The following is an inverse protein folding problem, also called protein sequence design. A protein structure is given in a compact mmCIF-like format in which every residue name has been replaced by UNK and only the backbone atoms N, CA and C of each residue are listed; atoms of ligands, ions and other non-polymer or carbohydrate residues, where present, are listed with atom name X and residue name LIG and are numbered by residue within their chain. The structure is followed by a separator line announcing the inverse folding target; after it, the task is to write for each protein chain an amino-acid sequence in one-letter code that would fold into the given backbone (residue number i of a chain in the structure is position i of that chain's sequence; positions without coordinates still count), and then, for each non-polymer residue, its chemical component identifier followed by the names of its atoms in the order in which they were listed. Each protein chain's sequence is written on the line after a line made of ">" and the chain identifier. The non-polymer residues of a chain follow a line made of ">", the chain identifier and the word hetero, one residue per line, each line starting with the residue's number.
data_IF_907655317762
#
_entry.id   IF_907655317762
#
_cell.length_a   1.000
_cell.length_b   1.000
_cell.length_c   1.000
_cell.angle_alpha   90.00
_cell.angle_beta   90.00
_cell.angle_gamma   90.00
#
_symmetry.space_group_name_H-M   'P 1'
#
loop_
_entity.id
_entity.type
_entity.pdbx_description
1 polymer ?
#
# COMPACT_ATOMS: atom_id res chain seq x y z
N UNK A 1 -20.35 -29.82 -84.18
CA UNK A 1 -20.85 -28.34 -84.56
C UNK A 1 -20.87 -27.86 -83.16
N UNK A 2 -20.02 -27.26 -82.32
CA UNK A 2 -20.55 -26.95 -80.96
C UNK A 2 -20.98 -25.37 -80.68
N UNK A 3 -22.26 -25.27 -79.80
CA UNK A 3 -22.45 -23.85 -79.20
C UNK A 3 -21.61 -23.38 -77.80
N UNK A 4 -20.51 -22.45 -78.10
CA UNK A 4 -20.14 -21.97 -76.71
C UNK A 4 -20.97 -22.13 -75.83
N UNK A 5 -20.89 -22.70 -74.93
CA UNK A 5 -21.71 -22.11 -72.89
C UNK A 5 -20.91 -20.77 -72.91
N UNK A 6 -21.70 -19.87 -72.55
CA UNK A 6 -21.16 -18.61 -72.14
C UNK A 6 -21.18 -18.97 -70.51
N UNK A 7 -20.45 -18.88 -70.25
CA UNK A 7 -19.91 -18.89 -68.42
C UNK A 7 -20.07 -17.42 -67.92
N UNK A 8 -21.45 -17.06 -67.28
CA UNK A 8 -21.81 -15.45 -66.73
C UNK A 8 -20.72 -16.20 -65.18
N UNK A 9 -19.81 -15.18 -65.18
CA UNK A 9 -19.20 -15.25 -63.44
C UNK A 9 -20.23 -14.74 -62.60
N UNK A 10 -20.64 -15.09 -61.54
CA UNK A 10 -21.47 -14.36 -60.68
C UNK A 10 -20.20 -14.05 -59.89
N UNK A 11 -19.88 -12.16 -59.78
CA UNK A 11 -19.41 -11.53 -58.87
C UNK A 11 -20.46 -11.17 -57.33
N UNK A 12 -20.04 -12.11 -56.67
CA UNK A 12 -20.22 -11.78 -55.12
C UNK A 12 -20.03 -10.86 -54.35
N UNK A 13 -20.47 -9.37 -54.24
CA UNK A 13 -19.85 -8.54 -53.78
C UNK A 13 -20.15 -8.21 -52.41
N UNK A 14 -19.26 -8.66 -51.67
CA UNK A 14 -19.28 -9.12 -50.17
C UNK A 14 -19.16 -7.60 -49.32
N UNK A 15 -20.21 -6.72 -48.88
CA UNK A 15 -20.24 -5.83 -48.46
C UNK A 15 -19.83 -6.40 -47.14
N UNK A 16 -18.28 -5.57 -47.03
CA UNK A 16 -17.62 -5.59 -45.47
C UNK A 16 -18.36 -4.48 -44.77
N UNK A 17 -19.45 -4.61 -43.69
CA UNK A 17 -19.98 -4.14 -42.65
C UNK A 17 -18.65 -3.83 -41.59
N UNK A 18 -18.55 -3.01 -41.43
CA UNK A 18 -17.37 -2.74 -40.44
C UNK A 18 -18.20 -2.72 -38.98
N UNK A 19 -18.14 -3.47 -38.31
CA UNK A 19 -18.69 -3.74 -36.60
C UNK A 19 -18.08 -2.61 -35.91
N UNK A 20 -18.12 -1.74 -35.91
CA UNK A 20 -17.54 -0.78 -34.92
C UNK A 20 -17.78 -1.50 -33.65
N UNK A 21 -16.46 -1.92 -33.06
CA UNK A 21 -16.70 -2.68 -31.92
C UNK A 21 -16.52 -1.14 -30.80
N UNK A 22 -17.91 -1.12 -30.14
CA UNK A 22 -17.34 -0.05 -28.92
C UNK A 22 -16.69 -0.90 -27.87
N UNK A 23 -15.59 0.09 -27.96
CA UNK A 23 -14.45 -0.49 -26.59
C UNK A 23 -15.21 0.32 -25.45
N UNK A 24 -15.34 -0.51 -24.60
CA UNK A 24 -15.68 -0.16 -23.76
C UNK A 24 -14.86 0.49 -22.92
N UNK A 25 -15.57 1.93 -22.67
CA UNK A 25 -15.44 3.79 -22.06
C UNK A 25 -14.61 2.95 -20.44
N UNK A 26 -13.33 2.82 -20.57
CA UNK A 26 -12.49 2.41 -19.35
C UNK A 26 -12.74 3.53 -18.46
N UNK A 27 -13.54 3.95 -17.59
CA UNK A 27 -14.15 5.14 -17.16
C UNK A 27 -12.56 5.19 -16.63
N UNK A 28 -12.27 6.36 -16.60
CA UNK A 28 -10.57 6.94 -15.83
C UNK A 28 -10.75 6.75 -14.51
N UNK A 29 -10.41 5.25 -14.07
CA UNK A 29 -9.40 5.10 -12.70
C UNK A 29 -8.84 6.05 -11.78
N UNK A 30 -9.53 7.19 -11.01
CA UNK A 30 -8.48 7.77 -10.36
C UNK A 30 -7.30 6.94 -9.83
N UNK A 31 -6.02 7.85 -10.62
CA UNK A 31 -4.83 6.74 -10.73
C UNK A 31 -4.49 6.97 -9.40
N UNK A 32 -4.84 7.45 -8.26
CA UNK A 32 -4.46 7.12 -7.09
C UNK A 32 -4.66 5.58 -6.30
N UNK A 33 -3.28 4.99 -5.57
CA UNK A 33 -3.68 4.22 -4.87
C UNK A 33 -4.61 4.32 -3.59
N UNK A 34 -5.49 2.88 -3.87
CA UNK A 34 -6.74 2.64 -2.92
C UNK A 34 -5.57 2.96 -1.12
N UNK A 35 -6.63 3.46 -0.68
CA UNK A 35 -6.56 3.71 0.89
C UNK A 35 -6.19 2.56 1.62
N UNK A 36 -6.11 1.12 1.14
CA UNK A 36 -6.54 0.23 1.71
C UNK A 36 -4.99 -0.48 1.32
N UNK A 37 -4.34 0.00 0.25
CA UNK A 37 -3.03 -0.49 0.12
C UNK A 37 -2.15 0.20 0.50
N UNK A 38 -2.20 1.64 0.74
CA UNK A 38 -1.46 2.48 1.62
C UNK A 38 -1.33 2.06 2.83
N UNK A 39 -2.15 1.68 3.12
CA UNK A 39 -2.61 0.91 4.76
C UNK A 39 -2.02 -0.01 4.74
N UNK A 40 -2.48 -1.10 3.82
CA UNK A 40 -1.88 -2.38 4.07
C UNK A 40 -0.40 -2.17 4.05
N UNK A 41 0.44 -1.56 3.41
CA UNK A 41 1.89 -0.85 3.20
C UNK A 41 2.34 -0.30 4.60
N UNK A 42 1.64 0.45 5.07
CA UNK A 42 1.51 0.68 6.29
C UNK A 42 1.80 -0.53 7.46
N UNK A 43 1.13 -1.34 7.59
CA UNK A 43 0.93 -2.42 8.22
C UNK A 43 1.91 -3.19 8.18
N UNK A 44 2.17 -3.61 7.13
CA UNK A 44 3.33 -3.82 6.38
C UNK A 44 4.80 -3.23 7.26
N UNK A 45 4.95 -3.00 7.18
CA UNK A 45 6.12 -1.94 7.85
C UNK A 45 6.22 -1.76 9.17
N UNK A 46 5.18 -1.54 9.84
CA UNK A 46 5.23 -1.77 11.53
C UNK A 46 5.68 -3.09 11.60
N UNK A 47 5.36 -4.06 11.19
CA UNK A 47 6.02 -5.40 10.97
C UNK A 47 7.21 -5.26 10.99
N UNK A 48 7.83 -4.92 9.97
CA UNK A 48 9.31 -5.06 9.66
C UNK A 48 9.63 -4.13 10.62
N UNK A 49 9.49 -2.36 11.29
CA UNK A 49 10.08 -2.00 12.37
C UNK A 49 10.29 -2.79 13.53
N UNK A 50 9.28 -3.35 13.72
CA UNK A 50 9.50 -4.58 15.05
C UNK A 50 10.59 -5.39 14.94
N UNK A 51 10.29 -6.47 14.20
CA UNK A 51 12.04 -6.92 13.76
C UNK A 51 13.21 -6.70 13.59
N UNK A 52 13.47 -5.10 13.06
CA UNK A 52 14.60 -4.81 12.75
C UNK A 52 14.85 -4.17 13.81
N UNK A 53 14.01 -3.24 14.82
CA UNK A 53 14.42 -2.90 16.00
C UNK A 53 14.73 -3.50 17.62
N UNK A 54 14.37 -5.11 17.43
CA UNK A 54 14.54 -6.70 17.75
C UNK A 54 15.52 -6.72 17.62
N UNK A 55 15.82 -6.74 16.20
CA UNK A 55 17.84 -7.30 15.67
C UNK A 55 18.37 -5.95 15.70
N UNK A 56 18.33 -4.87 16.77
CA UNK A 56 19.31 -3.75 16.41
C UNK A 56 19.35 -3.06 15.15
N UNK A 57 19.27 -3.66 13.98
CA UNK A 57 19.16 -3.14 12.91
C UNK A 57 19.03 -1.61 13.03
N UNK A 58 19.32 -0.47 13.25
CA UNK A 58 18.66 0.80 13.14
C UNK A 58 18.63 1.47 12.44
N UNK A 59 19.60 1.16 11.24
CA UNK A 59 19.15 1.85 10.03
C UNK A 59 17.97 1.10 9.52
N UNK A 60 17.61 -0.03 9.40
CA UNK A 60 16.69 0.00 9.14
C UNK A 60 15.40 0.20 9.47
N UNK A 61 15.03 -0.05 11.04
CA UNK A 61 14.29 0.82 12.01
C UNK A 61 14.24 2.29 11.82
N UNK A 62 14.95 2.82 11.41
CA UNK A 62 14.74 4.19 10.75
C UNK A 62 13.93 4.24 9.50
N UNK A 63 14.87 3.83 8.46
CA UNK A 63 14.03 3.58 7.36
C UNK A 63 12.38 3.31 7.78
N UNK A 64 12.37 1.97 8.08
CA UNK A 64 10.94 1.36 7.95
C UNK A 64 9.71 2.55 8.61
N UNK A 65 10.49 3.27 9.76
CA UNK A 65 9.52 4.11 10.55
C UNK A 65 9.30 5.50 9.56
N UNK A 66 10.14 5.84 8.65
CA UNK A 66 10.33 6.64 7.62
C UNK A 66 8.90 6.46 6.70
N UNK A 67 9.07 5.18 6.28
CA UNK A 67 8.29 4.34 5.48
C UNK A 67 7.16 4.37 6.15
N UNK A 68 6.53 4.22 6.98
CA UNK A 68 5.57 4.37 7.73
C UNK A 68 4.53 6.16 7.80
N UNK A 69 6.06 6.75 8.31
CA UNK A 69 5.10 8.02 7.89
C UNK A 69 4.94 8.71 6.72
N UNK A 70 5.56 8.47 5.63
CA UNK A 70 5.44 8.90 4.34
C UNK A 70 3.82 8.46 3.98
N UNK A 71 3.56 6.72 4.62
CA UNK A 71 2.33 6.33 3.86
C UNK A 71 0.64 6.93 4.73
N UNK A 72 1.36 7.62 5.90
CA UNK A 72 0.10 8.12 6.71
C UNK A 72 0.19 9.78 5.82
N UNK A 73 0.96 10.49 5.76
CA UNK A 73 1.04 11.36 4.86
C UNK A 73 0.55 11.27 3.36
N UNK A 74 0.80 10.63 3.13
CA UNK A 74 -0.09 9.63 1.58
C UNK A 74 -1.42 10.21 1.37
N UNK A 75 -2.16 9.10 2.88
CA UNK A 75 -3.29 8.94 3.10
C UNK A 75 -3.89 10.09 3.71
N UNK A 76 -2.99 11.32 4.21
CA UNK A 76 -3.81 12.26 4.57
C UNK A 76 -3.68 13.31 3.12
N UNK A 77 -3.08 13.62 2.53
CA UNK A 77 -3.16 14.47 1.07
C UNK A 77 -3.90 13.60 -0.09
N UNK A 78 -4.59 12.26 -0.09
CA UNK A 78 -5.13 11.47 -0.90
C UNK A 78 -6.86 11.51 -0.88
N UNK A 79 -6.99 11.69 0.77
CA UNK A 79 -7.87 10.99 1.34
C UNK A 79 -8.62 11.97 1.84
N UNK A 80 -9.69 13.15 1.63
CA UNK A 80 -9.91 14.25 2.12
C UNK A 80 -11.17 13.32 3.09
N UNK A 81 -11.21 12.74 2.92
CA UNK A 81 -12.63 11.94 4.14
C UNK A 81 -11.83 11.82 5.75
N UNK A 82 -10.61 11.13 5.48
CA UNK A 82 -9.87 11.37 6.88
C UNK A 82 -9.84 12.59 7.42
N UNK A 83 -10.01 12.73 9.10
CA UNK A 83 -9.93 13.42 10.22
C UNK A 83 -8.12 13.74 9.78
N UNK A 84 -8.11 14.98 9.80
CA UNK A 84 -6.72 15.84 10.19
C UNK A 84 -5.95 15.26 10.84
N UNK A 85 -7.09 15.29 12.31
CA UNK A 85 -6.76 15.06 13.40
C UNK A 85 -6.13 13.50 13.65
N UNK A 86 -6.59 12.76 13.26
CA UNK A 86 -5.69 11.11 13.08
C UNK A 86 -5.01 11.05 12.59
N UNK A 87 -4.28 11.40 11.99
CA UNK A 87 -2.89 11.56 10.99
C UNK A 87 -2.30 12.61 11.75
N UNK A 88 -2.26 13.89 12.09
CA UNK A 88 -1.42 14.66 13.39
C UNK A 88 -1.22 14.19 14.46
N UNK A 89 -2.30 13.05 14.79
CA UNK A 89 -2.21 12.58 16.36
C UNK A 89 -0.84 10.92 16.13
N UNK A 90 -0.61 10.89 14.96
CA UNK A 90 0.87 9.79 14.50
C UNK A 90 2.25 10.92 15.09
N UNK A 91 2.30 12.36 14.96
CA UNK A 91 3.35 13.00 14.74
C UNK A 91 3.99 12.54 15.79
N UNK A 92 3.53 12.47 17.04
CA UNK A 92 4.56 12.44 18.58
C UNK A 92 4.70 10.77 18.78
N UNK A 93 4.14 9.74 18.38
CA UNK A 93 4.61 8.34 18.30
C UNK A 93 5.23 7.88 17.50
N UNK A 94 5.69 8.75 16.30
CA UNK A 94 6.73 8.55 15.26
C UNK A 94 8.30 9.18 15.93
N UNK A 95 7.71 10.94 16.28
CA UNK A 95 8.85 11.00 16.44
C UNK A 95 9.25 10.53 17.87
N UNK A 96 8.69 9.80 18.99
CA UNK A 96 9.38 8.92 20.02
C UNK A 96 10.10 7.87 19.41
N UNK A 97 9.39 7.20 18.94
CA UNK A 97 10.51 6.68 18.05
C UNK A 97 11.80 6.60 17.23
N UNK A 98 11.61 7.74 16.46
CA UNK A 98 12.77 8.19 15.82
C UNK A 98 13.81 8.36 16.74
N UNK A 99 13.54 9.27 17.80
CA UNK A 99 14.32 9.27 18.87
C UNK A 99 15.13 8.09 19.75
N UNK A 100 14.05 7.09 20.29
CA UNK A 100 14.29 5.82 20.34
C UNK A 100 15.46 5.45 19.43
N UNK A 101 15.18 5.22 18.33
CA UNK A 101 16.22 4.45 17.07
C UNK A 101 17.42 5.36 17.11
N UNK A 102 17.03 6.68 16.68
CA UNK A 102 18.48 7.53 17.48
C UNK A 102 19.86 7.42 18.46
N UNK A 103 19.18 7.25 19.56
CA UNK A 103 19.45 6.70 20.75
C UNK A 103 20.00 5.08 21.11
N UNK A 104 19.50 4.51 19.65
CA UNK A 104 19.92 3.28 19.92
C UNK A 104 19.99 2.09 21.35
N UNK A 105 18.07 2.86 21.64
CA UNK A 105 17.61 2.28 23.02
C UNK A 105 16.48 1.04 22.88
N UNK A 106 16.66 0.07 23.18
CA UNK A 106 15.93 -1.21 22.81
C UNK A 106 14.70 -1.05 24.13
N UNK A 107 14.66 -0.34 24.88
CA UNK A 107 13.60 -0.22 25.99
C UNK A 107 12.82 1.00 25.79
N UNK A 108 13.58 2.04 25.34
CA UNK A 108 12.86 2.97 24.52
C UNK A 108 11.76 3.25 23.44
N UNK A 109 12.65 1.71 22.35
CA UNK A 109 12.10 1.87 20.92
C UNK A 109 10.68 0.51 21.57
N UNK A 110 10.90 -0.64 22.17
CA UNK A 110 9.70 -0.88 22.45
C UNK A 110 8.42 -0.21 22.95
N UNK A 111 8.86 0.68 23.66
CA UNK A 111 7.95 1.86 24.73
C UNK A 111 7.15 2.57 23.65
N UNK A 112 8.14 3.16 22.86
CA UNK A 112 7.68 3.75 21.40
C UNK A 112 6.57 2.72 20.28
N UNK A 113 7.13 1.56 20.26
CA UNK A 113 6.52 0.55 18.94
C UNK A 113 5.18 0.48 19.54
N UNK A 114 4.74 0.55 20.99
CA UNK A 114 3.87 0.33 21.26
C UNK A 114 2.79 1.49 21.14
N UNK A 115 3.46 2.63 21.67
CA UNK A 115 2.20 3.69 21.38
C UNK A 115 1.90 3.84 19.83
N UNK A 116 3.10 3.85 18.82
CA UNK A 116 2.88 3.63 17.38
C UNK A 116 2.00 2.59 17.29
N UNK A 117 1.59 1.65 17.64
CA UNK A 117 0.58 0.72 17.84
C UNK A 117 -1.05 1.06 18.07
N UNK A 118 -0.61 1.49 19.29
CA UNK A 118 -1.81 2.25 19.78
C UNK A 118 -2.26 3.53 19.00
N UNK A 119 -1.65 4.19 18.85
CA UNK A 119 -1.52 5.22 17.61
C UNK A 119 -2.66 4.76 16.33
N UNK A 120 -1.96 3.51 15.77
CA UNK A 120 -2.88 2.98 14.29
C UNK A 120 -4.28 2.73 14.78
N UNK A 121 -4.30 1.85 16.10
CA UNK A 121 -5.50 1.30 16.68
C UNK A 121 -6.75 2.58 16.73
N UNK A 122 -6.06 3.52 17.37
CA UNK A 122 -7.09 4.80 18.14
C UNK A 122 -7.70 5.92 16.38
N UNK A 123 -6.99 5.61 15.43
CA UNK A 123 -6.94 5.79 13.78
C UNK A 123 -8.30 5.08 13.36
N UNK A 124 -7.78 3.93 13.35
CA UNK A 124 -8.90 2.44 12.68
C UNK A 124 -10.32 2.58 13.49
N UNK A 125 -10.54 3.24 15.18
CA UNK A 125 -11.42 3.20 15.65
C UNK A 125 -12.27 4.35 15.33
N UNK A 126 -11.72 5.35 15.27
CA UNK A 126 -12.48 6.73 15.23
C UNK A 126 -13.10 6.75 13.57
N UNK A 127 -12.55 5.84 13.09
CA UNK A 127 -12.78 5.69 11.57
C UNK A 127 -13.74 4.46 11.07
N UNK A 128 -14.56 3.83 12.13
CA UNK A 128 -15.46 2.66 12.32
C UNK A 128 -15.18 1.61 11.42
N UNK A 129 -13.47 1.20 11.58
CA UNK A 129 -12.58 0.32 11.06
C UNK A 129 -11.64 -0.39 12.28
N UNK A 130 -12.61 -0.03 13.53
CA UNK A 130 -11.73 -1.03 14.95
C UNK A 130 -11.83 -2.49 14.43
N UNK A 131 -12.27 -2.79 13.61
CA UNK A 131 -12.06 -4.55 13.43
C UNK A 131 -10.78 -4.75 12.67
N UNK A 132 -10.13 -4.17 11.94
CA UNK A 132 -9.08 -4.02 11.88
C UNK A 132 -7.75 -3.59 13.17
N UNK A 133 -7.15 -4.45 13.80
CA UNK A 133 -6.89 -4.61 15.27
C UNK A 133 -5.38 -5.03 14.98
N UNK A 134 -4.58 -3.59 14.88
CA UNK A 134 -2.78 -3.77 14.73
C UNK A 134 -2.38 -4.13 15.69
N UNK A 135 -1.27 -5.39 16.26
CA UNK A 135 -1.11 -5.67 17.00
C UNK A 135 0.62 -5.77 16.79
N UNK A 136 1.62 -6.11 18.01
CA UNK A 136 2.59 -6.23 17.81
C UNK A 136 2.79 -8.02 17.08
N UNK A 137 3.53 -7.60 16.24
CA UNK A 137 3.95 -9.15 15.63
C UNK A 137 4.74 -10.21 16.49
N UNK A 138 4.08 -11.04 16.36
CA UNK A 138 4.66 -12.70 16.71
C UNK A 138 5.69 -13.56 15.85
N UNK A 139 5.28 -13.19 14.92
CA UNK A 139 5.86 -14.09 13.80
C UNK A 139 6.53 -13.40 12.94
N UNK A 140 7.35 -13.73 11.95
CA UNK A 140 8.67 -13.00 11.14
C UNK A 140 7.94 -13.86 9.83
N UNK A 141 7.50 -13.45 9.22
CA UNK A 141 6.46 -14.04 7.61
C UNK A 141 8.01 -13.48 6.00
N UNK A 142 8.58 -12.24 6.23
CA UNK A 142 9.40 -12.01 5.71
C UNK A 142 10.76 -12.89 5.30
N UNK A 143 10.61 -14.22 4.69
CA UNK A 143 12.45 -14.67 4.42
C UNK A 143 13.02 -14.29 4.02
N UNK A 144 12.88 -13.68 2.91
CA UNK A 144 13.82 -13.12 1.58
C UNK A 144 14.42 -11.79 2.27
N UNK A 145 14.40 -11.14 3.46
CA UNK A 145 15.34 -10.02 4.27
C UNK A 145 15.41 -10.41 5.34
N UNK A 146 16.84 -9.73 5.27
CA UNK A 146 17.96 -9.81 6.55
C UNK A 146 17.34 -8.45 7.61
N UNK A 147 16.78 -8.95 8.89
CA UNK A 147 16.62 -8.06 9.75
C UNK A 147 17.66 -7.54 10.46
N UNK A 148 19.17 -8.54 10.94
CA UNK A 148 19.89 -8.47 11.59
C UNK A 148 20.94 -7.20 10.97
N UNK A 149 21.54 -6.17 11.78
CA UNK A 149 21.92 -5.13 11.80
C UNK A 149 23.60 -5.78 10.82
N UNK A 150 23.91 -4.84 9.89
CA UNK A 150 25.48 -5.11 9.13
C UNK A 150 26.04 -4.66 10.32
N UNK A 151 27.54 -5.28 10.99
CA UNK A 151 28.30 -5.29 11.35
C UNK A 151 29.37 -4.09 11.27
#
# INVERSE_FOLDING_TARGET
>A
MTPRWLVFGLLAVVASSSLAIAQPRYATRDNNPRLADIMEAARVRHLKLWYAGKARNWELADYETAQIKARLEDAASLYQSLPLSDVTGMATPIDALTAAIAAKNPAKFAAAFDHLTAGCNACHQNNERGFIAIRQPTSQPFSNQEFDGKR
#
